data_IF_266326591852
#
_entry.id   IF_266326591852
#
_cell.length_a   1.000
_cell.length_b   1.000
_cell.length_c   1.000
_cell.angle_alpha   90.00
_cell.angle_beta   90.00
_cell.angle_gamma   90.00
#
_symmetry.space_group_name_H-M   'P 1'
#
loop_
_entity.id
_entity.type
_entity.pdbx_description
1 polymer ?
#
# COMPACT_ATOMS: atom_id res chain seq x y z
N UNK A 1 -43.12 -52.70 22.48
CA UNK A 1 -42.55 -53.46 23.79
C UNK A 1 -41.07 -53.23 23.84
N UNK A 2 -40.29 -52.54 25.10
CA UNK A 2 -39.09 -52.24 25.47
C UNK A 2 -38.34 -53.05 26.11
N UNK A 3 -37.21 -52.56 26.59
CA UNK A 3 -36.22 -52.82 27.31
C UNK A 3 -35.10 -51.96 26.94
N UNK A 4 -34.54 -51.22 28.01
CA UNK A 4 -33.53 -50.65 29.51
C UNK A 4 -32.33 -51.48 29.54
N UNK A 5 -31.17 -50.80 29.68
CA UNK A 5 -30.83 -49.92 31.07
C UNK A 5 -29.62 -49.36 30.51
N UNK A 6 -29.58 -47.75 30.72
CA UNK A 6 -28.71 -47.38 31.79
C UNK A 6 -27.32 -47.70 32.44
N UNK A 7 -26.55 -46.89 32.38
CA UNK A 7 -25.94 -46.38 33.84
C UNK A 7 -25.38 -45.24 33.95
N UNK A 8 -25.56 -44.20 34.67
CA UNK A 8 -25.11 -43.34 35.05
C UNK A 8 -23.64 -43.51 36.26
N UNK A 9 -22.82 -42.59 36.07
CA UNK A 9 -22.38 -41.96 37.47
C UNK A 9 -21.60 -40.49 37.46
N UNK A 10 -22.23 -39.51 38.20
CA UNK A 10 -21.82 -38.70 38.61
C UNK A 10 -20.90 -38.24 39.34
N UNK A 11 -20.35 -37.03 39.92
CA UNK A 11 -20.16 -36.88 41.07
C UNK A 11 -18.70 -37.34 42.02
N UNK A 12 -18.02 -36.38 42.67
CA UNK A 12 -17.54 -35.66 43.25
C UNK A 12 -16.38 -34.27 43.56
N UNK A 13 -16.77 -33.26 43.50
CA UNK A 13 -15.59 -32.14 43.71
C UNK A 13 -15.31 -32.65 45.16
N UNK A 14 -13.80 -32.04 45.64
CA UNK A 14 -13.47 -30.88 46.96
C UNK A 14 -11.77 -30.70 46.98
N UNK A 15 -11.29 -29.50 46.50
CA UNK A 15 -10.56 -28.55 46.83
C UNK A 15 -9.43 -28.86 48.63
N UNK A 16 -8.80 -28.02 48.42
CA UNK A 16 -6.66 -28.39 48.66
C UNK A 16 -6.49 -28.21 50.00
N UNK A 17 -5.29 -28.78 50.27
CA UNK A 17 -4.44 -28.02 51.41
C UNK A 17 -3.02 -27.74 50.98
N UNK A 18 -3.25 -26.21 51.69
CA UNK A 18 -1.96 -25.69 52.32
C UNK A 18 -1.28 -26.27 53.12
N UNK A 19 0.89 -26.03 52.72
CA UNK A 19 1.32 -26.09 54.17
C UNK A 19 2.64 -25.59 52.91
N UNK A 20 3.07 -24.32 54.31
CA UNK A 20 4.08 -23.97 53.90
C UNK A 20 5.88 -24.27 54.60
N UNK A 21 6.82 -23.95 53.55
CA UNK A 21 7.76 -24.35 54.04
C UNK A 21 9.25 -23.77 53.29
N UNK A 22 10.27 -22.80 53.89
CA UNK A 22 10.90 -22.15 53.17
C UNK A 22 12.46 -22.58 52.80
N UNK A 23 13.18 -22.25 52.50
CA UNK A 23 14.54 -22.64 52.66
C UNK A 23 15.56 -22.71 51.19
N UNK A 24 15.88 -21.83 51.24
CA UNK A 24 17.69 -21.83 50.37
C UNK A 24 18.07 -22.73 48.90
N UNK A 25 18.37 -21.87 48.10
CA UNK A 25 19.38 -22.13 47.65
C UNK A 25 20.42 -22.98 46.91
N UNK A 26 20.46 -23.36 45.52
CA UNK A 26 21.26 -23.30 45.33
C UNK A 26 20.98 -22.89 43.05
N UNK A 27 22.31 -22.28 42.83
CA UNK A 27 22.38 -21.70 41.66
C UNK A 27 22.63 -22.66 40.27
N UNK A 28 21.89 -22.56 39.39
CA UNK A 28 22.51 -22.92 37.95
C UNK A 28 21.90 -22.07 36.76
N UNK A 29 23.21 -21.08 36.63
CA UNK A 29 23.20 -20.29 35.88
C UNK A 29 23.12 -21.09 34.31
N UNK A 30 22.24 -21.32 33.91
CA UNK A 30 22.18 -21.12 32.06
C UNK A 30 21.60 -20.33 31.37
N UNK A 31 22.90 -19.04 30.92
CA UNK A 31 23.52 -18.39 29.74
C UNK A 31 22.92 -18.90 28.71
N UNK A 32 21.07 -18.42 28.46
CA UNK A 32 20.64 -18.29 26.57
C UNK A 32 21.23 -16.83 26.72
N UNK A 33 22.31 -17.01 25.70
CA UNK A 33 22.89 -15.65 25.41
C UNK A 33 21.92 -15.65 24.24
N UNK A 34 20.79 -15.16 24.14
CA UNK A 34 19.89 -14.31 23.24
C UNK A 34 20.83 -12.96 23.20
N UNK A 35 21.58 -12.70 22.05
CA UNK A 35 22.19 -11.84 21.45
C UNK A 35 20.78 -11.22 20.30
N UNK A 36 20.05 -10.88 20.52
CA UNK A 36 19.11 -9.98 20.20
C UNK A 36 19.71 -8.79 19.61
N UNK A 37 20.54 -8.44 18.34
CA UNK A 37 20.63 -7.17 17.90
C UNK A 37 19.17 -6.29 18.25
N UNK A 38 19.67 -5.48 19.40
CA UNK A 38 18.80 -3.97 19.32
C UNK A 38 18.70 -3.91 18.05
N UNK A 39 17.14 -3.82 17.41
CA UNK A 39 17.44 -3.14 15.81
C UNK A 39 16.99 -1.61 16.72
N UNK A 40 17.34 -1.05 15.94
CA UNK A 40 17.51 0.51 16.32
C UNK A 40 16.33 1.53 15.05
N UNK A 41 15.44 1.17 16.04
CA UNK A 41 13.96 1.37 15.94
C UNK A 41 14.24 2.74 14.79
N UNK A 42 14.08 2.80 13.82
CA UNK A 42 14.23 4.09 12.89
C UNK A 42 13.26 4.98 13.42
N UNK A 43 13.74 6.32 13.45
CA UNK A 43 12.86 7.49 13.94
C UNK A 43 12.15 7.32 12.95
N UNK A 44 10.41 7.92 13.79
CA UNK A 44 9.53 7.42 13.36
C UNK A 44 9.05 8.96 12.20
N UNK A 45 8.97 8.87 11.09
CA UNK A 45 8.88 9.70 9.87
C UNK A 45 7.40 10.23 10.04
N UNK A 46 7.73 11.86 9.74
CA UNK A 46 6.58 12.49 9.98
C UNK A 46 5.12 12.54 8.71
N UNK A 47 4.22 12.41 8.93
CA UNK A 47 3.26 11.73 8.11
C UNK A 47 2.96 13.09 7.00
N UNK A 48 3.16 11.85 5.88
CA UNK A 48 2.42 13.45 4.24
C UNK A 48 1.27 14.23 4.31
N UNK A 49 1.71 15.24 4.06
CA UNK A 49 0.34 16.11 4.78
C UNK A 49 0.30 16.71 3.12
N UNK A 50 -1.48 17.28 2.40
CA UNK A 50 -1.77 17.95 1.54
C UNK A 50 -0.58 18.61 1.12
N UNK A 51 -0.01 19.32 1.39
CA UNK A 51 0.90 20.45 1.15
C UNK A 51 1.97 19.93 0.55
N UNK A 52 2.73 18.29 0.84
CA UNK A 52 3.50 18.11 0.10
C UNK A 52 3.30 17.91 -1.49
N UNK A 53 1.75 17.42 -1.70
CA UNK A 53 0.95 16.74 -2.68
C UNK A 53 1.34 18.01 -3.86
N UNK A 54 0.75 19.09 -2.96
CA UNK A 54 0.70 20.78 -3.77
C UNK A 54 2.33 21.33 -4.08
N UNK A 55 2.92 21.41 -3.42
CA UNK A 55 4.63 21.21 -3.66
C UNK A 55 5.08 20.57 -4.73
N UNK A 56 5.05 18.79 -4.88
CA UNK A 56 4.65 18.04 -5.86
C UNK A 56 4.11 18.54 -6.96
N UNK A 57 3.17 19.08 -6.76
CA UNK A 57 2.72 19.21 -7.96
C UNK A 57 2.95 20.62 -8.65
N UNK A 58 3.12 21.79 -8.25
CA UNK A 58 3.83 22.85 -8.99
C UNK A 58 5.43 22.74 -9.07
N UNK A 59 5.97 21.74 -8.43
CA UNK A 59 7.37 21.14 -9.15
C UNK A 59 7.39 20.12 -10.20
N UNK A 60 6.00 19.81 -10.93
CA UNK A 60 5.92 18.78 -12.10
C UNK A 60 6.01 19.88 -13.38
N UNK A 61 6.45 19.38 -14.63
CA UNK A 61 5.63 19.58 -15.86
C UNK A 61 4.68 19.31 -16.27
N UNK A 62 3.24 19.85 -15.69
CA UNK A 62 2.27 19.35 -15.97
C UNK A 62 1.27 19.82 -17.67
N UNK A 63 2.30 20.58 -18.37
CA UNK A 63 2.14 21.09 -19.68
C UNK A 63 1.35 20.54 -20.63
N UNK A 64 1.19 18.98 -20.39
CA UNK A 64 1.06 18.22 -21.38
C UNK A 64 2.19 17.48 -21.95
N UNK A 65 3.23 18.16 -21.65
CA UNK A 65 4.95 17.55 -22.64
C UNK A 65 5.49 16.31 -22.19
N UNK A 66 5.65 16.31 -20.57
CA UNK A 66 6.02 15.23 -19.75
C UNK A 66 5.10 14.48 -19.18
N UNK A 67 4.83 13.28 -20.10
CA UNK A 67 4.18 11.94 -19.80
C UNK A 67 4.77 11.56 -18.74
N UNK A 68 5.85 11.23 -18.22
CA UNK A 68 6.15 10.71 -16.60
C UNK A 68 5.80 11.77 -15.29
N UNK A 69 5.56 13.18 -15.64
CA UNK A 69 5.46 14.00 -14.12
C UNK A 69 3.47 13.51 -14.48
N UNK A 70 3.20 13.47 -14.94
CA UNK A 70 1.54 13.53 -15.33
C UNK A 70 1.20 11.88 -14.19
N UNK A 71 2.49 11.11 -14.96
CA UNK A 71 2.22 9.49 -13.97
C UNK A 71 2.88 9.65 -12.59
N UNK A 72 3.46 10.68 -12.24
CA UNK A 72 4.04 11.12 -10.56
C UNK A 72 2.87 11.63 -9.98
N UNK A 73 2.30 12.28 -10.68
CA UNK A 73 1.05 13.47 -10.01
C UNK A 73 0.20 12.66 -10.21
N UNK A 74 -0.40 11.65 -10.79
CA UNK A 74 -2.01 10.96 -10.55
C UNK A 74 -0.79 9.69 -9.63
N UNK A 75 -0.13 9.33 -9.75
CA UNK A 75 0.44 8.33 -8.87
C UNK A 75 0.06 8.74 -6.86
N UNK A 76 1.01 10.10 -6.64
CA UNK A 76 1.06 10.43 -5.90
C UNK A 76 -0.10 10.70 -5.05
N UNK A 77 -1.00 11.69 -5.58
CA UNK A 77 -2.39 11.68 -5.22
C UNK A 77 -3.43 10.30 -5.18
N UNK A 78 -3.08 9.58 -6.18
CA UNK A 78 -3.77 8.37 -5.68
C UNK A 78 -3.19 7.38 -4.29
N UNK A 79 -2.35 7.40 -4.03
CA UNK A 79 -1.44 6.75 -3.21
C UNK A 79 -1.83 7.98 -1.76
N UNK A 80 -1.85 8.73 -1.87
CA UNK A 80 -1.97 9.54 -0.67
C UNK A 80 -4.03 9.19 -0.31
N UNK A 81 -4.47 9.75 -0.98
CA UNK A 81 -6.04 9.32 -0.72
C UNK A 81 -6.42 8.11 -0.71
N UNK A 82 -6.07 7.10 -1.48
CA UNK A 82 -6.31 5.70 -1.16
C UNK A 82 -5.37 4.95 0.20
N UNK A 83 -4.86 5.64 0.65
CA UNK A 83 -3.82 4.65 1.21
C UNK A 83 -3.03 3.60 0.99
N UNK A 84 -2.82 3.80 -0.27
CA UNK A 84 -2.29 2.63 -1.28
C UNK A 84 -0.75 2.18 -0.58
N UNK A 85 0.12 0.94 -0.61
CA UNK A 85 1.07 0.99 -0.94
C UNK A 85 1.73 1.01 -2.17
N UNK A 86 3.11 1.75 -2.25
CA UNK A 86 3.23 2.20 -3.42
C UNK A 86 3.73 1.23 -4.46
N UNK A 87 4.15 -0.15 -3.72
CA UNK A 87 4.35 -1.64 -4.47
C UNK A 87 3.09 -2.36 -4.98
N UNK A 88 1.87 -1.29 -5.13
CA UNK A 88 0.88 -2.12 -5.38
C UNK A 88 0.30 -1.74 -6.53
N UNK A 89 0.84 -0.13 -6.80
CA UNK A 89 0.39 0.56 -8.08
C UNK A 89 1.47 1.13 -9.02
N UNK A 90 2.93 0.82 -8.25
CA UNK A 90 4.04 1.33 -9.26
C UNK A 90 4.89 -0.33 -9.76
N UNK A 91 5.48 -0.01 -10.73
CA UNK A 91 6.47 -1.28 -10.88
C UNK A 91 7.89 -1.06 -10.57
N UNK A 92 8.56 -2.84 -10.64
CA UNK A 92 9.49 -2.90 -10.25
C UNK A 92 11.12 -2.67 -11.12
N UNK A 93 10.31 -3.05 -12.92
CA UNK A 93 11.06 -2.79 -13.95
C UNK A 93 10.53 -1.53 -14.48
N UNK A 94 10.76 -0.89 -15.33
CA UNK A 94 10.60 0.34 -16.63
C UNK A 94 9.97 -0.45 -17.83
N UNK A 95 10.42 -1.55 -18.12
CA UNK A 95 10.13 -2.40 -19.26
C UNK A 95 8.76 -3.08 -19.58
N UNK A 96 7.89 -2.92 -20.41
CA UNK A 96 6.74 -3.21 -20.44
C UNK A 96 6.65 -4.60 -20.26
N UNK A 97 7.75 -5.51 -21.11
CA UNK A 97 7.89 -6.58 -21.32
C UNK A 97 7.36 -7.28 -19.59
N UNK A 98 8.04 -7.03 -18.77
CA UNK A 98 8.19 -7.39 -17.56
C UNK A 98 6.45 -6.82 -16.52
N UNK A 99 5.59 -6.23 -17.08
CA UNK A 99 4.07 -6.16 -16.80
C UNK A 99 3.71 -7.41 -16.91
N UNK A 100 2.84 -7.87 -15.16
CA UNK A 100 1.68 -8.47 -15.17
C UNK A 100 0.81 -8.12 -14.57
N UNK A 101 -0.79 -8.30 -15.03
CA UNK A 101 -1.78 -7.74 -14.76
C UNK A 101 -2.23 -8.67 -13.62
N UNK A 102 -1.44 -9.63 -13.24
CA UNK A 102 -2.20 -10.09 -11.83
C UNK A 102 -0.92 -9.75 -10.65
N UNK A 103 -0.38 -8.72 -10.63
CA UNK A 103 0.01 -8.22 -9.89
C UNK A 103 0.21 -6.48 -9.69
N UNK A 104 -0.03 -5.76 -11.17
CA UNK A 104 -0.25 -3.91 -10.89
C UNK A 104 -1.86 -3.98 -11.66
N UNK A 105 -2.77 -2.94 -11.31
CA UNK A 105 -3.45 -2.77 -12.15
C UNK A 105 -3.41 -1.99 -13.81
N UNK A 106 -4.43 -2.05 -14.70
CA UNK A 106 -4.49 -2.03 -15.45
C UNK A 106 -4.93 -0.89 -15.71
N UNK A 107 -5.50 -0.27 -16.78
CA UNK A 107 -6.31 0.82 -17.05
C UNK A 107 -7.51 0.29 -17.03
N UNK A 108 -8.44 -0.48 -17.55
CA UNK A 108 -9.54 -0.99 -17.32
C UNK A 108 -10.10 -1.39 -15.45
N UNK A 109 -9.12 -1.47 -15.03
CA UNK A 109 -8.98 -1.72 -13.23
C UNK A 109 -9.60 -0.33 -12.41
N UNK A 110 -9.46 0.81 -13.70
CA UNK A 110 -10.27 2.31 -12.94
C UNK A 110 -11.12 2.52 -13.19
N UNK A 111 -12.27 2.26 -12.43
CA UNK A 111 -13.50 2.31 -13.05
C UNK A 111 -14.28 3.89 -13.52
N UNK A 112 -15.04 4.27 -14.43
CA UNK A 112 -15.95 5.37 -14.53
C UNK A 112 -15.82 5.89 -13.23
N UNK A 113 -16.15 7.37 -12.86
CA UNK A 113 -16.28 7.65 -11.51
C UNK A 113 -17.98 7.57 -11.41
N UNK A 114 -18.41 7.74 -10.40
CA UNK A 114 -19.98 7.64 -10.03
C UNK A 114 -20.88 8.92 -10.11
N UNK A 115 -21.90 8.85 -9.84
CA UNK A 115 -22.83 10.55 -9.41
C UNK A 115 -21.78 11.31 -8.85
N UNK A 116 -21.16 10.92 -7.48
CA UNK A 116 -20.75 11.14 -6.62
C UNK A 116 -19.26 12.12 -7.40
N UNK A 117 -18.88 11.43 -8.01
CA UNK A 117 -17.52 11.96 -8.69
C UNK A 117 -16.33 11.11 -7.99
N UNK A 118 -17.25 9.71 -7.51
CA UNK A 118 -15.76 9.14 -6.71
C UNK A 118 -15.24 8.15 -7.92
N UNK A 119 -14.20 7.39 -8.13
CA UNK A 119 -13.92 6.06 -8.62
C UNK A 119 -13.50 5.12 -7.86
N UNK A 120 -13.55 3.99 -8.34
CA UNK A 120 -12.65 2.57 -7.60
C UNK A 120 -11.84 2.00 -8.77
N UNK A 121 -10.65 1.98 -7.98
CA UNK A 121 -9.56 1.60 -8.37
C UNK A 121 -9.50 -0.24 -7.83
N UNK A 122 -9.74 -1.06 -8.74
CA UNK A 122 -9.62 -2.54 -8.65
C UNK A 122 -7.99 -3.11 -8.66
N UNK A 123 -7.63 -3.44 -7.33
CA UNK A 123 -6.02 -4.01 -6.97
C UNK A 123 -5.82 -5.15 -7.00
N UNK A 124 -5.26 -5.83 -8.13
CA UNK A 124 -5.48 -7.41 -8.65
C UNK A 124 -4.68 -8.23 -7.44
N UNK A 125 -4.02 -7.28 -6.64
CA UNK A 125 -2.99 -8.29 -5.53
C UNK A 125 -2.28 -7.19 -4.53
N UNK A 126 -3.17 -7.36 -3.20
CA UNK A 126 -2.45 -7.05 -2.07
C UNK A 126 -1.47 -7.97 -1.02
N UNK A 127 -0.75 -6.97 -0.29
CA UNK A 127 0.47 -7.93 0.67
C UNK A 127 -0.61 -9.05 1.33
N UNK A 128 -1.85 -8.74 1.61
CA UNK A 128 -2.52 -9.42 2.59
C UNK A 128 -3.76 -10.45 2.00
N UNK A 129 -4.17 -10.11 0.66
CA UNK A 129 -5.50 -10.65 0.38
C UNK A 129 -4.39 -10.80 -1.22
N UNK A 130 -3.43 -12.22 -1.16
CA UNK A 130 -2.85 -11.92 -2.49
C UNK A 130 -3.19 -12.70 -4.26
N UNK A 131 -4.96 -13.18 -3.45
CA UNK A 131 -5.58 -13.79 -4.39
C UNK A 131 -7.27 -13.75 -4.43
N UNK A 132 -7.69 -12.25 -3.73
CA UNK A 132 -8.53 -11.68 -3.57
C UNK A 132 -8.65 -10.33 -4.50
N UNK A 133 -7.44 -9.78 -4.63
CA UNK A 133 -7.55 -8.43 -4.92
C UNK A 133 -8.05 -7.51 -4.18
N UNK A 134 -8.46 -6.27 -4.05
CA UNK A 134 -8.82 -4.93 -3.40
C UNK A 134 -9.47 -4.12 -4.07
N UNK A 135 -10.57 -3.76 -3.11
CA UNK A 135 -11.23 -2.28 -3.94
C UNK A 135 -10.81 -0.91 -3.55
N UNK A 136 -10.18 -0.23 -4.09
CA UNK A 136 -9.64 1.33 -3.33
C UNK A 136 -11.02 2.21 -4.00
N UNK A 137 -11.37 3.10 -2.96
CA UNK A 137 -12.46 4.27 -3.26
C UNK A 137 -11.81 5.73 -3.27
N UNK A 138 -11.31 5.82 -4.39
CA UNK A 138 -10.94 7.25 -4.96
C UNK A 138 -11.69 8.60 -4.77
N UNK A 139 -12.00 9.18 -3.48
CA UNK A 139 -13.30 9.91 -2.88
C UNK A 139 -12.70 11.26 -4.09
N UNK A 140 -13.21 12.06 -4.66
CA UNK A 140 -13.06 13.30 -5.28
C UNK A 140 -12.67 14.21 -4.37
N UNK A 141 -11.49 14.78 -4.56
CA UNK A 141 -11.19 15.74 -4.13
C UNK A 141 -10.90 17.15 -5.11
N UNK A 142 -10.75 18.15 -3.91
CA UNK A 142 -10.55 19.61 -4.83
C UNK A 142 -9.56 20.10 -5.32
N UNK A 143 -9.53 20.63 -6.47
CA UNK A 143 -7.95 21.36 -6.92
C UNK A 143 -6.76 20.40 -7.37
N UNK A 144 -5.77 21.21 -6.95
CA UNK A 144 -4.71 20.59 -7.04
C UNK A 144 -4.42 19.03 -6.36
N UNK A 145 -5.16 18.32 -5.29
CA UNK A 145 -5.21 17.31 -4.51
C UNK A 145 -6.09 16.13 -5.32
N UNK A 146 -6.69 16.71 -6.32
CA UNK A 146 -8.12 15.60 -6.98
C UNK A 146 -7.34 14.81 -7.59
N UNK A 147 -7.36 13.02 -7.20
CA UNK A 147 -6.91 12.07 -7.86
C UNK A 147 -7.63 11.73 -9.00
N UNK A 148 -8.88 12.28 -9.16
CA UNK A 148 -9.39 11.78 -10.67
C UNK A 148 -9.40 12.52 -11.51
N UNK A 149 -9.13 13.99 -11.15
CA UNK A 149 -8.51 14.78 -12.24
C UNK A 149 -7.10 14.60 -12.90
N UNK A 150 -6.20 14.40 -11.56
CA UNK A 150 -4.82 13.38 -12.53
C UNK A 150 -4.82 12.63 -12.95
N UNK A 151 -5.59 11.56 -13.01
CA UNK A 151 -5.26 10.30 -13.81
C UNK A 151 -6.36 10.52 -14.84
N UNK A 152 -7.41 11.56 -14.94
CA UNK A 152 -7.88 11.87 -16.45
C UNK A 152 -6.82 12.56 -17.41
N UNK A 153 -5.72 13.33 -16.80
CA UNK A 153 -4.92 14.04 -17.66
C UNK A 153 -3.49 12.97 -17.91
N UNK A 154 -3.51 11.91 -16.94
CA UNK A 154 -2.70 11.26 -16.77
C UNK A 154 -2.64 10.20 -18.43
N UNK A 155 -3.74 9.59 -17.97
CA UNK A 155 -4.61 8.91 -19.20
C UNK A 155 -4.23 9.70 -20.34
N UNK A 156 -4.94 10.61 -20.86
CA UNK A 156 -5.02 11.70 -21.84
C UNK A 156 -3.26 12.29 -22.71
N UNK A 157 -2.52 12.32 -21.66
CA UNK A 157 -1.39 12.53 -22.03
C UNK A 157 -0.33 11.34 -22.65
N UNK A 158 -0.45 10.15 -21.53
CA UNK A 158 0.13 9.20 -21.97
C UNK A 158 -0.32 8.37 -23.27
N UNK A 159 -1.66 8.72 -23.46
CA UNK A 159 -2.67 8.07 -24.42
C UNK A 159 -2.96 6.49 -24.11
N UNK A 160 -3.11 6.39 -23.08
CA UNK A 160 -3.39 5.12 -22.37
C UNK A 160 -4.63 3.74 -23.04
N UNK A 161 -4.80 2.68 -23.33
CA UNK A 161 -5.65 2.20 -23.66
C UNK A 161 -6.29 1.07 -22.03
N UNK A 162 -7.23 0.66 -22.02
CA UNK A 162 -7.92 -0.72 -21.03
C UNK A 162 -6.73 -1.70 -20.61
N UNK A 163 -6.06 -2.11 -21.09
CA UNK A 163 -5.25 -2.95 -21.09
C UNK A 163 -3.42 -2.28 -20.74
N UNK A 164 -3.31 -1.23 -21.07
CA UNK A 164 -2.02 -0.65 -20.71
C UNK A 164 -1.76 -0.96 -19.05
N UNK A 165 -0.75 -0.51 -18.57
CA UNK A 165 -0.38 -0.83 -17.32
C UNK A 165 -0.92 0.84 -16.54
N UNK A 166 -1.49 1.09 -15.74
CA UNK A 166 -2.25 2.00 -14.91
C UNK A 166 -1.16 3.12 -14.68
N UNK A 167 0.18 2.90 -14.64
CA UNK A 167 0.70 3.66 -14.02
C UNK A 167 1.86 3.70 -15.39
N UNK A 168 1.77 3.35 -16.60
CA UNK A 168 2.32 3.76 -17.66
C UNK A 168 2.94 4.64 -18.50
N UNK A 169 3.55 5.41 -19.32
CA UNK A 169 3.75 6.91 -19.67
C UNK A 169 4.47 6.93 -20.54
N UNK A 170 4.49 7.74 -21.60
CA UNK A 170 5.14 7.88 -22.90
C UNK A 170 6.44 8.95 -22.63
N UNK A 171 7.72 8.01 -22.73
CA UNK A 171 8.94 8.48 -22.75
C UNK A 171 9.24 9.69 -24.04
N UNK A 172 10.26 9.91 -23.96
CA UNK A 172 10.73 11.14 -25.10
C UNK A 172 11.28 10.87 -26.04
N UNK A 173 10.98 9.76 -26.46
CA UNK A 173 10.68 8.74 -27.64
C UNK A 173 9.29 8.35 -28.21
N UNK A 174 8.32 8.55 -27.04
CA UNK A 174 7.29 8.26 -27.34
C UNK A 174 6.76 6.96 -27.10
N UNK A 175 7.74 5.82 -26.64
CA UNK A 175 7.87 4.65 -25.82
C UNK A 175 7.14 4.64 -25.03
N UNK A 176 6.44 3.16 -24.83
CA UNK A 176 5.97 3.13 -23.05
C UNK A 176 6.52 2.27 -22.53
N UNK A 177 6.64 2.90 -20.42
CA UNK A 177 7.40 2.77 -20.39
C UNK A 177 6.49 2.41 -18.20
N UNK A 178 6.85 1.75 -17.39
CA UNK A 178 6.09 1.62 -16.53
C UNK A 178 6.57 2.59 -15.36
N UNK A 179 5.99 3.40 -14.61
CA UNK A 179 6.72 4.55 -14.16
C UNK A 179 6.82 3.23 -12.54
N UNK A 180 8.21 3.31 -12.36
CA UNK A 180 8.83 2.66 -11.00
C UNK A 180 9.15 3.32 -9.48
N UNK A 181 9.04 2.46 -8.96
CA UNK A 181 9.12 3.19 -7.57
C UNK A 181 10.33 3.76 -7.31
N UNK A 182 10.93 3.55 -7.64
CA UNK A 182 12.51 4.12 -7.79
C UNK A 182 12.85 5.53 -8.74
N UNK A 183 11.68 5.89 -9.66
CA UNK A 183 12.04 6.55 -9.92
C UNK A 183 10.97 8.15 -9.63
N UNK A 184 9.96 7.37 -8.79
CA UNK A 184 8.53 8.25 -8.00
C UNK A 184 9.85 8.45 -6.84
N UNK A 185 10.40 7.92 -6.02
CA UNK A 185 10.85 8.40 -4.89
C UNK A 185 11.64 9.33 -5.05
N UNK A 186 12.87 9.30 -6.14
CA UNK A 186 13.90 9.90 -6.35
C UNK A 186 12.90 11.53 -6.94
N UNK A 187 11.80 11.74 -7.72
CA UNK A 187 11.67 12.89 -7.92
C UNK A 187 10.73 13.43 -6.74
N UNK A 188 9.80 12.32 -5.92
CA UNK A 188 9.56 13.12 -4.37
C UNK A 188 9.96 13.40 -3.72
N UNK A 189 11.15 12.46 -2.89
CA UNK A 189 12.32 13.18 -2.36
C UNK A 189 12.69 13.88 -2.60
N UNK A 190 13.48 14.26 -4.18
CA UNK A 190 14.30 15.57 -4.42
C UNK A 190 13.23 16.42 -4.47
N UNK A 191 12.33 16.68 -4.76
CA UNK A 191 11.62 18.27 -4.32
C UNK A 191 11.38 18.61 -2.94
N UNK A 192 10.94 17.34 -1.67
CA UNK A 192 11.53 17.90 -0.72
C UNK A 192 12.08 18.48 0.27
N UNK A 193 13.73 18.28 -0.43
CA UNK A 193 15.03 19.28 0.42
C UNK A 193 15.19 20.35 -0.48
N UNK A 194 13.68 20.97 -1.09
CA UNK A 194 14.33 22.16 -1.54
C UNK A 194 13.44 23.63 -0.56
N UNK A 195 12.00 22.50 0.13
CA UNK A 195 11.83 23.54 1.37
C UNK A 195 11.75 23.12 2.79
N UNK A 196 12.77 23.82 3.57
CA UNK A 196 12.89 23.47 5.16
C UNK A 196 11.22 23.84 5.18
N UNK A 197 10.93 22.87 6.53
CA UNK A 197 9.63 23.09 7.26
C UNK A 197 10.05 24.26 8.16
#
# INVERSE_FOLDING_TARGET
>A
MPSHRQNSATFLRRSPSRSNGEGQSVSSERLGSAKGTAMERRKEREPVKEDHLRILHEGLDLSGKCGKDHAIAAAAKALFAGQMRAGELLGSSPSISDFNNNNLPTVGDLLPPNNTGERILRLPKTKMAQSRGEKVILASQAGHTCPNCAFHHHLQVNRLEDKHPLMAYRDEHNSLAILTKSDFLTVTFGLRKDYPE
#
